data_IF_116930898488
#
_entry.id   IF_116930898488
#
_cell.length_a   1.000
_cell.length_b   1.000
_cell.length_c   1.000
_cell.angle_alpha   90.00
_cell.angle_beta   90.00
_cell.angle_gamma   90.00
#
_symmetry.space_group_name_H-M   'P 1'
#
loop_
_entity.id
_entity.type
_entity.pdbx_description
1 polymer ?
#
# COMPACT_ATOMS: atom_id res chain seq x y z
N UNK A 1 10.58 -10.54 -3.11
CA UNK A 1 10.79 -9.65 -4.29
C UNK A 1 9.63 -9.62 -5.39
N UNK A 2 9.86 -10.54 -6.22
CA UNK A 2 8.04 -10.51 -7.28
C UNK A 2 7.13 -10.25 -7.06
N UNK A 3 6.45 -10.56 -5.77
CA UNK A 3 5.38 -9.63 -5.58
C UNK A 3 5.28 -8.24 -5.18
N UNK A 4 6.72 -7.32 -4.47
CA UNK A 4 6.49 -6.34 -4.80
C UNK A 4 6.82 -5.52 -5.93
N UNK A 5 7.78 -6.09 -6.87
CA UNK A 5 7.90 -5.60 -8.34
C UNK A 5 6.55 -5.56 -9.59
N UNK A 6 5.85 -6.57 -8.80
CA UNK A 6 4.35 -6.73 -9.64
C UNK A 6 3.31 -5.95 -9.47
N UNK A 7 3.26 -5.66 -7.55
CA UNK A 7 2.79 -4.41 -7.44
C UNK A 7 2.78 -3.09 -8.29
N UNK A 8 4.59 -2.88 -8.32
CA UNK A 8 4.61 -1.71 -8.72
C UNK A 8 4.72 -1.04 -10.17
N UNK A 9 4.46 -2.49 -10.75
CA UNK A 9 4.32 -2.66 -11.84
C UNK A 9 2.79 -2.08 -12.44
N UNK A 10 1.95 -1.98 -11.38
CA UNK A 10 0.42 -1.48 -11.25
C UNK A 10 0.68 0.28 -11.41
N UNK A 11 1.72 0.63 -10.62
CA UNK A 11 1.51 1.81 -10.59
C UNK A 11 2.80 2.90 -11.90
N UNK A 12 3.43 1.85 -12.70
CA UNK A 12 4.49 2.78 -13.96
C UNK A 12 5.54 1.39 -13.70
N UNK A 13 6.47 1.69 -15.01
CA UNK A 13 8.32 1.18 -15.04
C UNK A 13 8.55 1.82 -13.88
N UNK A 14 9.51 0.66 -13.30
CA UNK A 14 10.41 0.42 -12.53
C UNK A 14 11.87 0.89 -12.81
N UNK A 15 12.11 2.45 -12.76
CA UNK A 15 13.41 2.44 -13.74
C UNK A 15 14.48 2.45 -13.22
N UNK A 16 14.26 2.53 -12.05
CA UNK A 16 15.94 2.03 -10.87
C UNK A 16 15.26 1.40 -9.87
N UNK A 17 16.27 0.63 -9.67
CA UNK A 17 15.83 -0.69 -8.68
C UNK A 17 17.31 -0.70 -7.83
N UNK A 18 17.26 -0.18 -6.31
CA UNK A 18 18.50 -0.17 -5.70
C UNK A 18 17.96 -1.11 -4.37
N UNK A 19 18.87 -2.00 -4.15
CA UNK A 19 18.69 -2.37 -2.32
C UNK A 19 20.29 -2.14 -1.42
N UNK A 20 19.76 -1.94 -0.42
CA UNK A 20 20.94 -1.23 0.29
C UNK A 20 21.43 -2.35 1.10
N UNK A 21 22.46 -2.27 1.95
CA UNK A 21 22.78 -2.97 2.72
C UNK A 21 24.48 -3.16 2.83
N UNK A 22 24.53 -4.23 4.10
CA UNK A 22 26.11 -4.30 4.10
C UNK A 22 25.85 -5.89 3.20
N UNK A 23 26.23 -6.19 2.02
CA UNK A 23 26.33 -7.36 1.22
C UNK A 23 27.85 -8.02 1.26
N UNK A 24 28.77 -7.78 1.88
CA UNK A 24 29.27 -8.44 2.50
C UNK A 24 29.22 -9.22 3.79
N UNK A 25 27.64 -9.25 4.90
CA UNK A 25 27.00 -10.00 5.55
C UNK A 25 26.30 -11.09 4.91
N UNK A 26 26.73 -12.11 5.69
CA UNK A 26 25.78 -13.41 5.19
C UNK A 26 24.04 -13.04 5.11
N UNK A 27 23.57 -12.32 6.03
CA UNK A 27 22.01 -12.06 6.38
C UNK A 27 21.53 -11.44 5.12
N UNK A 28 22.56 -10.78 4.05
CA UNK A 28 22.05 -10.34 2.44
C UNK A 28 22.06 -11.62 1.23
N UNK A 29 22.80 -12.67 1.92
CA UNK A 29 23.32 -14.09 0.85
C UNK A 29 22.01 -14.44 0.01
N UNK A 30 20.84 -14.59 0.48
CA UNK A 30 19.69 -14.66 -0.30
C UNK A 30 19.30 -13.62 -1.17
N UNK A 31 19.76 -12.60 -0.95
CA UNK A 31 19.47 -11.35 -1.57
C UNK A 31 20.21 -11.28 -3.13
N UNK A 32 21.47 -11.80 -2.78
CA UNK A 32 22.23 -12.23 -4.15
C UNK A 32 21.26 -12.46 -5.18
N UNK A 33 20.40 -13.69 -5.54
CA UNK A 33 19.67 -14.20 -6.63
C UNK A 33 18.02 -13.41 -6.82
N UNK A 34 17.91 -12.78 -5.95
CA UNK A 34 16.25 -12.16 -6.35
C UNK A 34 17.36 -10.76 -6.68
N UNK A 35 18.81 -10.13 -6.14
CA UNK A 35 18.55 -9.01 -7.34
C UNK A 35 19.20 -9.00 -8.47
N UNK A 36 20.10 -10.26 -8.80
CA UNK A 36 20.32 -11.17 -10.22
C UNK A 36 18.57 -10.86 -11.09
N UNK A 37 17.99 -11.74 -10.22
CA UNK A 37 16.66 -12.06 -11.15
C UNK A 37 15.73 -10.97 -11.31
N UNK A 38 15.46 -9.66 -11.15
CA UNK A 38 15.27 -8.56 -10.83
C UNK A 38 15.90 -7.63 -11.45
N UNK A 39 16.98 -7.93 -11.84
CA UNK A 39 17.93 -6.20 -12.07
C UNK A 39 18.05 -5.47 -10.77
N UNK A 40 18.45 -6.08 -9.94
CA UNK A 40 17.82 -5.07 -8.42
C UNK A 40 19.56 -4.64 -8.36
N UNK A 41 20.28 -3.65 -8.12
CA UNK A 41 21.47 -2.92 -8.18
C UNK A 41 22.18 -3.12 -6.69
N UNK A 42 22.39 -3.89 -6.05
CA UNK A 42 23.07 -3.75 -4.84
C UNK A 42 24.41 -2.83 -4.72
N UNK A 43 23.30 -2.00 -3.58
CA UNK A 43 24.11 -0.61 -3.33
C UNK A 43 24.91 -0.70 -1.46
N UNK A 44 26.30 -1.25 -1.77
CA UNK A 44 27.17 -1.64 -0.66
C UNK A 44 27.33 -0.81 0.41
N UNK A 45 26.69 -0.77 1.50
CA UNK A 45 27.64 -0.05 2.74
C UNK A 45 27.87 -0.57 3.84
N UNK A 46 29.45 0.04 4.02
CA UNK A 46 29.88 -0.89 5.43
C UNK A 46 29.09 -0.54 6.65
N UNK A 47 28.97 -1.35 7.64
CA UNK A 47 28.54 -1.40 8.64
C UNK A 47 29.74 -0.91 10.03
N UNK A 48 30.62 0.13 9.87
CA UNK A 48 31.23 0.79 10.74
C UNK A 48 31.13 0.38 11.82
N UNK A 49 30.27 0.20 12.67
CA UNK A 49 29.32 0.25 14.32
C UNK A 49 28.17 -0.53 14.24
N UNK A 50 27.98 -1.50 14.62
CA UNK A 50 26.54 -1.72 14.83
C UNK A 50 25.89 -0.43 15.27
N UNK A 51 24.35 -0.66 14.86
CA UNK A 51 23.50 0.35 15.34
C UNK A 51 23.58 1.24 14.59
N UNK A 52 24.14 1.97 13.85
CA UNK A 52 24.16 3.07 12.99
C UNK A 52 23.69 3.05 11.94
N UNK A 53 22.75 3.90 11.38
CA UNK A 53 22.02 4.28 10.02
C UNK A 53 22.55 4.71 8.96
N UNK A 54 23.63 3.94 8.68
CA UNK A 54 24.62 4.21 7.60
C UNK A 54 24.20 3.68 6.19
N UNK A 55 23.38 2.55 6.41
CA UNK A 55 22.38 2.31 4.95
C UNK A 55 21.28 3.16 4.59
N UNK A 56 20.32 3.62 5.61
CA UNK A 56 19.31 4.44 5.55
C UNK A 56 19.87 5.76 5.11
N UNK A 57 21.23 6.44 5.32
CA UNK A 57 21.65 7.68 5.52
C UNK A 57 22.14 7.24 3.76
N UNK A 58 22.38 6.45 3.24
CA UNK A 58 23.07 6.39 1.91
C UNK A 58 21.38 6.13 0.79
N UNK A 59 20.89 5.51 1.12
CA UNK A 59 19.29 5.30 0.87
C UNK A 59 18.52 6.82 0.71
N UNK A 60 18.63 7.61 1.91
CA UNK A 60 18.43 8.82 1.60
C UNK A 60 18.91 9.95 0.96
N UNK A 61 20.26 9.59 0.66
CA UNK A 61 20.67 10.90 -0.25
C UNK A 61 20.75 10.27 -1.49
N UNK A 62 20.73 8.86 -2.18
CA UNK A 62 20.39 8.43 -3.43
C UNK A 62 19.11 9.29 -3.60
N UNK A 63 18.04 8.64 -2.95
CA UNK A 63 16.83 9.14 -3.11
C UNK A 63 16.50 10.36 -3.53
N UNK A 64 17.19 11.07 -2.64
CA UNK A 64 17.29 12.91 -3.15
C UNK A 64 17.87 12.99 -4.02
N UNK A 65 19.12 12.87 -4.41
CA UNK A 65 19.83 12.85 -5.80
C UNK A 65 18.74 12.32 -7.09
N UNK A 66 17.98 11.25 -7.20
CA UNK A 66 17.30 10.83 -8.10
C UNK A 66 15.85 11.87 -7.38
N UNK A 67 15.40 12.09 -7.04
CA UNK A 67 14.36 13.25 -6.49
C UNK A 67 14.40 14.54 -7.72
N UNK A 68 15.94 14.82 -7.32
CA UNK A 68 16.15 15.99 -7.51
C UNK A 68 16.74 16.50 -9.24
N UNK A 69 16.71 14.86 -9.60
CA UNK A 69 16.76 15.00 -11.76
C UNK A 69 15.34 15.20 -12.40
N UNK A 70 14.51 15.60 -10.81
CA UNK A 70 13.20 16.10 -11.87
C UNK A 70 12.49 14.66 -12.78
N UNK A 71 12.98 13.59 -13.23
CA UNK A 71 13.24 12.60 -14.19
C UNK A 71 11.96 11.45 -13.67
N UNK A 72 11.40 11.22 -12.33
CA UNK A 72 10.69 10.37 -11.54
C UNK A 72 9.26 11.14 -11.16
N UNK A 73 8.32 10.12 -11.31
CA UNK A 73 7.07 10.77 -11.07
C UNK A 73 6.63 9.88 -9.79
N UNK A 74 7.12 8.83 -9.10
CA UNK A 74 7.20 8.34 -8.17
C UNK A 74 8.29 7.20 -7.34
N UNK A 75 8.22 7.17 -6.19
CA UNK A 75 9.00 6.69 -5.46
C UNK A 75 8.57 5.00 -4.68
N UNK A 76 8.90 4.43 -4.73
CA UNK A 76 8.83 3.29 -4.17
C UNK A 76 10.07 2.62 -2.73
N UNK A 77 9.04 2.84 -1.40
CA UNK A 77 10.35 2.73 -0.16
C UNK A 77 9.81 1.28 0.45
N UNK A 78 10.64 0.93 0.31
CA UNK A 78 10.25 -1.23 0.87
C UNK A 78 10.81 -0.85 2.09
N UNK A 79 10.14 -0.86 3.30
CA UNK A 79 11.17 -0.89 4.62
C UNK A 79 9.52 -0.62 5.74
N UNK A 80 10.30 -0.89 7.03
CA UNK A 80 9.00 -0.95 8.07
C UNK A 80 9.94 -0.04 9.38
N UNK A 81 10.81 0.61 8.78
CA UNK A 81 11.62 1.74 9.81
C UNK A 81 10.28 3.11 9.71
N UNK A 82 10.59 3.52 10.78
CA UNK A 82 9.91 5.00 11.08
C UNK A 82 10.93 6.07 10.57
N UNK A 83 11.97 5.79 10.31
CA UNK A 83 13.30 6.96 10.16
C UNK A 83 12.94 7.46 8.49
N UNK A 84 12.43 6.50 8.07
CA UNK A 84 11.90 7.15 6.52
C UNK A 84 10.70 8.01 6.47
N UNK A 85 9.89 8.35 7.47
CA UNK A 85 8.88 9.05 7.62
C UNK A 85 9.58 10.45 6.85
N UNK A 86 10.13 11.01 7.15
CA UNK A 86 10.70 12.06 6.91
C UNK A 86 11.19 12.64 5.07
N UNK A 87 11.84 11.30 4.82
CA UNK A 87 12.28 11.41 3.32
C UNK A 87 10.60 11.22 2.96
N UNK A 88 9.78 10.29 3.15
CA UNK A 88 8.36 10.21 2.47
C UNK A 88 7.65 11.90 2.26
N UNK A 89 7.85 12.12 2.89
CA UNK A 89 7.31 13.60 3.29
C UNK A 89 7.80 14.67 2.28
N UNK A 90 8.84 14.64 2.36
CA UNK A 90 9.84 15.34 1.31
C UNK A 90 10.04 15.08 -0.01
N UNK A 91 9.88 13.77 -0.20
CA UNK A 91 9.19 13.46 -2.11
C UNK A 91 8.25 14.18 -1.82
N UNK A 92 6.86 14.04 -1.15
CA UNK A 92 5.49 14.10 -1.66
C UNK A 92 5.02 16.28 -1.77
N UNK A 93 6.05 16.73 -0.53
CA UNK A 93 6.61 18.58 -0.65
C UNK A 93 6.89 18.73 -2.54
N UNK A 94 7.59 17.30 -2.92
CA UNK A 94 8.19 18.05 -4.70
C UNK A 94 7.07 17.56 -5.54
N UNK A 95 5.87 17.10 -4.53
CA UNK A 95 4.56 17.01 -5.64
C UNK A 95 4.74 15.22 -6.84
N UNK A 96 5.47 14.15 -5.69
CA UNK A 96 6.21 13.17 -6.41
C UNK A 96 5.16 11.91 -5.71
N UNK A 97 4.79 11.03 -5.92
CA UNK A 97 4.08 10.00 -5.46
C UNK A 97 4.97 9.30 -4.95
N UNK A 98 4.30 9.13 -3.19
CA UNK A 98 5.58 7.88 -2.75
C UNK A 98 4.66 6.56 -2.57
N UNK A 99 4.49 5.48 -2.86
CA UNK A 99 4.34 4.31 -3.08
C UNK A 99 5.14 3.51 -1.52
N UNK A 100 4.77 3.49 -0.23
CA UNK A 100 5.37 2.93 0.37
C UNK A 100 5.29 0.81 0.93
N UNK A 101 5.69 0.23 1.33
CA UNK A 101 6.03 -1.12 1.50
C UNK A 101 6.22 -1.68 2.71
N UNK A 102 5.75 -2.44 3.42
CA UNK A 102 6.50 -2.60 4.65
C UNK A 102 5.49 -3.65 5.58
N UNK A 103 5.93 -4.22 6.71
CA UNK A 103 5.10 -5.37 7.27
C UNK A 103 4.44 -4.70 8.18
N UNK A 104 3.32 -5.14 9.33
CA UNK A 104 1.95 -4.78 9.63
C UNK A 104 2.42 -3.70 10.82
N UNK A 105 3.98 -4.07 11.60
CA UNK A 105 4.49 -3.40 12.21
C UNK A 105 5.04 -1.92 12.22
N UNK A 106 4.89 -1.64 10.73
CA UNK A 106 5.74 -0.92 10.23
C UNK A 106 4.56 0.63 10.83
N UNK A 107 5.33 1.55 11.63
CA UNK A 107 4.51 2.63 12.27
C UNK A 107 3.55 3.87 11.41
N UNK A 108 2.76 4.10 12.40
CA UNK A 108 1.51 4.47 11.57
C UNK A 108 2.35 6.26 10.81
N UNK A 109 3.17 6.71 11.50
CA UNK A 109 3.43 7.92 11.23
C UNK A 109 4.30 7.74 9.51
N UNK A 110 5.01 6.69 9.49
CA UNK A 110 5.94 6.69 8.18
C UNK A 110 4.90 5.75 6.88
N UNK A 111 3.38 5.29 7.34
CA UNK A 111 2.15 5.00 6.80
C UNK A 111 1.72 5.72 6.48
N UNK A 112 1.30 7.32 7.13
CA UNK A 112 0.60 8.58 7.42
C UNK A 112 1.66 8.76 5.93
N UNK A 113 2.77 9.33 6.17
CA UNK A 113 3.96 10.23 5.07
C UNK A 113 3.84 9.46 3.82
N UNK A 114 3.25 8.26 3.49
CA UNK A 114 2.85 8.09 1.90
C UNK A 114 1.96 8.50 1.57
N UNK A 115 1.70 8.06 -0.32
CA UNK A 115 0.00 8.27 -0.43
C UNK A 115 -0.48 7.26 -0.65
N UNK A 116 0.19 6.27 -0.97
CA UNK A 116 -0.32 4.69 -0.98
C UNK A 116 0.78 3.86 0.13
N UNK A 117 0.08 2.90 1.18
CA UNK A 117 1.22 2.03 1.93
C UNK A 117 0.29 0.81 1.61
N UNK A 118 1.35 -0.33 1.39
CA UNK A 118 0.66 -1.70 0.72
C UNK A 118 1.56 -2.78 2.37
N UNK A 119 1.24 -3.40 2.88
CA UNK A 119 1.37 -4.67 3.41
C UNK A 119 2.05 -5.75 2.77
N UNK A 120 3.10 -6.14 3.18
CA UNK A 120 3.81 -6.99 2.23
C UNK A 120 3.08 -8.58 2.38
N UNK A 121 2.49 -9.54 3.57
CA UNK A 121 1.65 -10.17 3.52
C UNK A 121 0.29 -10.07 2.63
N UNK A 122 -0.14 -8.87 1.71
CA UNK A 122 -1.02 -9.03 1.14
C UNK A 122 -0.54 -9.06 -0.58
N UNK A 123 0.52 -8.79 -0.26
CA UNK A 123 1.33 -9.41 -1.95
C UNK A 123 1.50 -10.63 -1.68
N UNK A 124 2.17 -11.47 -0.67
CA UNK A 124 2.58 -12.92 -0.62
C UNK A 124 1.45 -13.67 -1.04
N UNK A 125 -0.29 -13.61 -1.29
CA UNK A 125 -1.50 -14.44 -1.77
C UNK A 125 -0.91 -14.89 -3.08
N UNK A 126 -0.54 -16.40 -3.43
CA UNK A 126 0.37 -16.55 -4.99
C UNK A 126 -0.93 -17.02 -5.87
N UNK A 127 -0.43 -16.61 -7.16
CA UNK A 127 -0.97 -17.45 -8.27
C UNK A 127 -0.43 -18.41 -8.13
N UNK A 128 -0.43 -19.63 -7.10
CA UNK A 128 0.17 -20.70 -6.81
C UNK A 128 -1.30 -21.54 -7.70
N UNK A 129 -1.38 -22.45 -8.05
CA UNK A 129 -2.14 -23.80 -8.55
C UNK A 129 -3.31 -24.62 -7.42
N UNK A 130 -2.31 -24.39 -5.85
CA UNK A 130 -2.31 -25.02 -4.79
C UNK A 130 -3.30 -23.32 -4.19
N UNK A 131 -4.18 -23.86 -3.07
CA UNK A 131 -4.84 -22.61 -2.64
C UNK A 131 -4.59 -23.07 -1.04
N UNK A 132 -3.12 -22.37 -1.04
CA UNK A 132 -2.44 -21.23 0.01
C UNK A 132 -3.91 -21.02 0.75
N UNK A 133 -4.08 -20.88 2.04
CA UNK A 133 -5.08 -19.98 2.57
C UNK A 133 -4.77 -18.14 2.02
N UNK A 134 -5.39 -17.85 1.35
CA UNK A 134 -5.51 -16.81 1.41
C UNK A 134 -5.82 -16.04 3.03
N UNK A 135 -5.60 -14.85 3.25
CA UNK A 135 -5.96 -14.59 4.64
C UNK A 135 -7.24 -14.25 4.57
N UNK A 136 -7.41 -15.16 6.02
CA UNK A 136 -9.05 -15.95 6.18
C UNK A 136 -10.33 -14.31 6.25
N UNK A 137 -10.74 -14.47 5.18
CA UNK A 137 -12.09 -12.86 4.85
C UNK A 137 -12.28 -13.00 5.89
N UNK A 138 -12.80 -11.35 6.86
CA UNK A 138 -12.69 -11.24 7.98
C UNK A 138 -14.44 -11.57 8.04
N UNK A 139 -14.92 -11.69 9.00
CA UNK A 139 -16.55 -12.14 8.69
C UNK A 139 -17.17 -10.94 9.11
N UNK A 140 -18.38 -10.30 9.00
CA UNK A 140 -19.09 -9.36 9.04
C UNK A 140 -19.11 -8.56 10.52
N UNK A 141 -19.33 -9.57 11.58
CA UNK A 141 -19.73 -9.19 12.89
C UNK A 141 -18.12 -8.43 13.32
N UNK A 142 -17.25 -8.80 12.53
CA UNK A 142 -15.45 -8.02 13.21
C UNK A 142 -15.59 -6.66 12.55
N UNK A 143 -16.05 -6.92 11.19
CA UNK A 143 -16.06 -5.71 9.88
C UNK A 143 -16.81 -4.36 10.61
N UNK A 144 -17.68 -4.22 11.26
CA UNK A 144 -18.69 -3.89 11.76
C UNK A 144 -18.36 -3.18 13.00
N UNK A 145 -17.40 -4.32 13.14
CA UNK A 145 -16.63 -3.44 14.93
C UNK A 145 -15.20 -3.07 15.04
N UNK A 146 -14.94 -2.80 13.54
CA UNK A 146 -13.80 -1.99 13.13
C UNK A 146 -14.35 -0.27 12.98
N UNK A 147 -14.11 0.15 13.91
CA UNK A 147 -14.75 1.25 13.36
C UNK A 147 -14.05 2.56 12.43
N UNK A 148 -12.83 2.01 12.56
CA UNK A 148 -12.04 3.07 11.35
C UNK A 148 -12.42 2.91 9.85
N UNK A 149 -12.65 1.35 9.74
CA UNK A 149 -12.87 1.14 8.73
C UNK A 149 -14.46 1.56 8.25
N UNK A 150 -15.45 1.53 9.40
CA UNK A 150 -16.46 1.79 8.74
C UNK A 150 -17.27 2.83 8.77
N UNK A 151 -16.28 3.92 9.26
CA UNK A 151 -16.37 5.45 9.76
C UNK A 151 -15.70 6.13 8.33
N UNK A 152 -14.39 5.69 7.89
CA UNK A 152 -14.00 5.97 6.65
C UNK A 152 -14.98 5.62 5.39
N UNK A 153 -15.37 4.41 5.38
CA UNK A 153 -15.97 3.88 4.47
C UNK A 153 -17.46 4.91 4.29
N UNK A 154 -18.09 5.17 5.52
CA UNK A 154 -19.05 5.86 5.88
C UNK A 154 -18.88 7.07 5.12
N UNK A 155 -18.24 7.83 5.65
CA UNK A 155 -17.61 9.57 5.08
C UNK A 155 -17.42 9.38 3.61
N UNK A 156 -16.49 8.64 3.05
CA UNK A 156 -16.16 8.37 1.97
C UNK A 156 -17.63 8.06 0.48
N UNK A 157 -18.22 7.22 1.43
CA UNK A 157 -19.36 7.37 0.14
C UNK A 157 -20.73 8.62 0.59
N UNK A 158 -20.59 9.65 1.95
CA UNK A 158 -21.31 10.26 1.81
C UNK A 158 -20.58 11.50 1.13
N UNK A 159 -19.12 11.55 0.78
CA UNK A 159 -18.57 12.50 0.06
C UNK A 159 -18.52 12.34 -1.58
N UNK A 160 -18.68 11.42 -1.78
CA UNK A 160 -18.57 10.87 -3.28
C UNK A 160 -20.48 10.64 -3.84
N UNK A 161 -21.60 10.43 -3.10
CA UNK A 161 -22.88 10.27 -3.31
C UNK A 161 -23.26 11.62 -4.19
N UNK A 162 -24.23 11.23 -4.71
CA UNK A 162 -24.72 12.40 -5.76
C UNK A 162 -26.49 12.57 -5.25
N UNK A 163 -26.74 13.25 -5.92
CA UNK A 163 -28.40 13.69 -5.17
C UNK A 163 -29.42 11.98 -4.60
N UNK A 164 -29.06 11.62 -5.97
CA UNK A 164 -29.76 9.98 -5.63
C UNK A 164 -29.05 8.92 -4.29
N UNK A 165 -28.21 9.22 -3.85
CA UNK A 165 -27.73 8.70 -2.62
C UNK A 165 -26.51 7.89 -3.53
N UNK A 166 -26.23 7.54 -4.18
CA UNK A 166 -25.10 6.47 -4.87
C UNK A 166 -24.10 7.54 -5.16
N UNK A 167 -23.03 6.90 -5.08
CA UNK A 167 -21.75 7.15 -5.00
C UNK A 167 -21.24 5.85 -6.40
N UNK A 168 -20.13 6.91 -6.77
CA UNK A 168 -19.00 5.51 -7.89
C UNK A 168 -17.66 4.75 -6.70
N UNK A 169 -17.56 3.30 -6.87
CA UNK A 169 -17.06 2.60 -6.26
C UNK A 169 -15.73 2.94 -5.93
N UNK A 170 -15.18 3.54 -7.17
CA UNK A 170 -13.75 4.00 -7.63
C UNK A 170 -13.28 4.85 -7.15
N UNK A 171 -14.19 6.14 -6.74
CA UNK A 171 -14.03 7.54 -6.07
C UNK A 171 -14.46 7.16 -5.02
N UNK A 172 -14.79 5.94 -4.17
CA UNK A 172 -15.12 6.06 -2.58
C UNK A 172 -13.53 5.45 -2.39
N UNK A 173 -13.28 4.29 -3.16
CA UNK A 173 -11.74 3.77 -3.17
C UNK A 173 -10.39 4.84 -3.50
N UNK A 174 -10.79 5.78 -3.84
CA UNK A 174 -9.50 6.76 -3.70
C UNK A 174 -9.94 7.67 -2.82
N UNK A 175 -11.06 8.14 -2.14
CA UNK A 175 -11.28 9.17 -0.98
C UNK A 175 -10.66 8.18 -0.10
N UNK A 176 -10.98 6.82 0.60
CA UNK A 176 -10.34 6.39 1.44
C UNK A 176 -8.93 6.20 1.72
N UNK A 177 -8.22 6.21 0.43
CA UNK A 177 -6.58 5.93 0.59
C UNK A 177 -6.10 7.57 0.60
N UNK A 178 -7.21 8.42 -0.08
CA UNK A 178 -6.67 9.85 0.36
C UNK A 178 -7.09 9.88 1.82
N UNK A 179 -7.74 9.28 2.97
CA UNK A 179 -7.93 9.48 4.37
C UNK A 179 -6.93 8.55 5.26
N UNK A 180 -6.65 7.25 4.49
CA UNK A 180 -5.88 6.31 5.07
C UNK A 180 -5.08 5.74 4.16
N UNK A 181 -4.03 5.75 4.23
CA UNK A 181 -2.88 5.44 2.75
C UNK A 181 -2.81 3.82 3.32
N UNK A 182 -3.37 3.86 3.99
CA UNK A 182 -2.75 2.27 3.85
C UNK A 182 -3.77 1.21 3.99
N UNK A 183 -5.18 1.62 3.29
CA UNK A 183 -6.56 1.26 2.96
C UNK A 183 -6.45 0.14 1.59
N UNK A 184 -6.27 -1.24 1.75
CA UNK A 184 -6.66 -1.85 0.74
C UNK A 184 -7.55 -3.24 1.44
N UNK A 185 -8.68 -3.38 0.41
CA UNK A 185 -9.86 -4.40 0.61
C UNK A 185 -8.71 -6.40 1.36
N UNK A 186 -7.38 -6.14 0.82
CA UNK A 186 -7.04 -7.83 1.06
C UNK A 186 -6.42 -7.21 2.66
N UNK A 187 -6.48 -6.35 3.04
CA UNK A 187 -5.84 -6.47 5.41
C UNK A 187 -6.77 -6.74 5.58
N UNK A 188 -8.26 -7.20 5.37
CA UNK A 188 -9.48 -8.05 5.17
C UNK A 188 -9.92 -9.57 4.77
N UNK A 189 -9.00 -9.51 3.81
CA UNK A 189 -9.06 -11.05 3.08
C UNK A 189 -9.79 -10.55 1.80
N UNK A 190 -10.55 -9.26 1.51
CA UNK A 190 -11.35 -9.53 0.26
C UNK A 190 -10.27 -9.02 -0.71
N UNK A 191 -10.39 -9.40 -2.34
CA UNK A 191 -9.82 -9.25 -3.15
C UNK A 191 -10.43 -8.05 -4.25
N UNK A 192 -11.58 -7.44 -3.70
CA UNK A 192 -12.06 -6.36 -4.44
C UNK A 192 -13.12 -5.64 -3.16
N UNK A 193 -12.61 -4.46 -3.39
CA UNK A 193 -13.60 -3.19 -2.53
C UNK A 193 -15.31 -3.54 -2.65
N UNK A 194 -15.26 -4.19 -3.11
CA UNK A 194 -17.23 -4.42 -3.68
C UNK A 194 -17.13 -5.88 -2.83
N UNK A 195 -16.08 -6.68 -2.64
CA UNK A 195 -16.71 -7.82 -1.54
C UNK A 195 -16.74 -7.57 -0.06
N UNK A 196 -15.49 -6.54 0.25
CA UNK A 196 -15.45 -5.82 1.48
C UNK A 196 -16.48 -5.09 1.95
N UNK A 197 -16.86 -4.48 0.95
CA UNK A 197 -18.21 -3.40 1.65
C UNK A 197 -19.40 -4.06 1.57
N UNK A 198 -20.28 -4.99 0.81
CA UNK A 198 -20.78 -6.36 0.93
C UNK A 198 -20.88 -7.19 2.61
N UNK A 199 -19.91 -7.47 2.36
CA UNK A 199 -19.74 -8.04 3.71
C UNK A 199 -19.51 -7.61 4.62
N UNK A 200 -19.79 -5.88 5.17
CA UNK A 200 -19.81 -5.33 6.14
C UNK A 200 -21.79 -5.52 6.11
N UNK A 201 -22.23 -6.22 5.34
CA UNK A 201 -23.87 -5.86 5.82
C UNK A 201 -24.61 -4.63 5.35
N UNK A 202 -24.05 -3.09 5.74
CA UNK A 202 -24.10 -2.26 5.84
C UNK A 202 -24.42 -1.53 4.45
N UNK A 203 -23.84 -1.85 3.29
CA UNK A 203 -23.59 -1.26 2.19
C UNK A 203 -24.17 -1.99 0.99
N UNK A 204 -25.20 -1.09 -0.09
CA UNK A 204 -25.81 -1.62 -0.94
C UNK A 204 -24.65 -1.43 -2.54
N UNK A 205 -24.08 -2.60 -2.93
CA UNK A 205 -23.20 -2.34 -4.13
C UNK A 205 -24.15 -3.04 -5.44
N UNK A 206 -24.29 -1.98 -6.16
CA UNK A 206 -24.71 -2.15 -7.71
C UNK A 206 -23.99 -2.20 -8.90
N UNK A 207 -23.97 -3.15 -9.96
CA UNK A 207 -23.62 -2.44 -11.03
C UNK A 207 -24.27 -1.20 -11.85
N UNK A 208 -23.38 -0.20 -12.22
CA UNK A 208 -23.63 0.81 -13.01
C UNK A 208 -24.08 0.30 -14.68
N UNK A 209 -25.37 0.66 -15.13
CA UNK A 209 -25.27 0.92 -16.73
C UNK A 209 -24.48 0.99 -17.68
N UNK A 210 -23.50 2.32 -17.00
CA UNK A 210 -22.42 2.98 -18.09
C UNK A 210 -21.71 2.06 -17.69
N UNK A 211 -21.22 0.78 -16.70
CA UNK A 211 -19.95 0.09 -16.54
C UNK A 211 -19.22 0.65 -15.19
N UNK A 212 -18.75 -0.31 -14.87
CA UNK A 212 -18.03 -0.13 -13.35
C UNK A 212 -19.02 0.10 -12.05
N UNK A 213 -19.23 -0.45 -10.77
CA UNK A 213 -20.00 -0.64 -9.30
C UNK A 213 -20.45 0.88 -8.70
N UNK A 214 -21.59 1.03 -8.07
CA UNK A 214 -22.32 1.71 -7.60
C UNK A 214 -22.47 1.41 -6.31
N UNK A 215 -22.09 2.23 -4.80
CA UNK A 215 -22.53 2.26 -3.70
C UNK A 215 -22.91 3.26 -2.84
N UNK A 216 -24.11 2.64 -1.73
CA UNK A 216 -24.70 3.26 -1.16
C UNK A 216 -24.90 2.60 0.64
N UNK A 217 -25.22 3.76 1.45
CA UNK A 217 -25.09 2.88 2.62
C UNK A 217 -26.55 2.70 2.61
N UNK A 218 -26.86 1.50 3.28
CA UNK A 218 -28.72 1.09 3.72
C UNK A 218 -28.86 1.90 4.61
N UNK A 219 -30.25 1.88 4.19
CA UNK A 219 -31.11 2.78 5.11
C UNK A 219 -31.65 1.97 5.83
N UNK A 220 -31.53 1.74 7.55
CA UNK A 220 -32.25 0.99 8.08
C UNK A 220 -33.48 1.18 8.02
N UNK A 221 -34.21 -0.44 7.69
CA UNK A 221 -35.60 -0.17 8.08
C UNK A 221 -35.66 -0.34 9.20
N UNK A 222 -36.42 1.15 9.22
CA UNK A 222 -37.26 0.99 10.85
C UNK A 222 -38.89 -0.20 10.79
N UNK A 223 -38.13 -0.85 11.76
CA UNK A 223 -39.44 -1.96 11.49
C UNK A 223 -39.52 -1.39 13.24
#
# INVERSE_FOLDING_TARGET
MGAVLAEVARFGTASVKRAYGDWTTTQLSGWKQAANDHIVQPMQQFAYTTGKNATDSALIIDAMDLLYTGRFHGFCIVSSDSDFTRLAARIREAGVTVYGFGERKTPEAFRNACDQFTYLDVLEAPAAEDPAPAPKAVPAPQLRGDGKLFNGLRSSVSTASGEDGWADLSAVGQLMRKQQPDFDSRNWGYAKLSELLRATERFEVTPRPTGGMRVRVKVKKMA
#
